data_IF_643169263954
#
_entry.id   IF_643169263954
#
_cell.length_a   1.000
_cell.length_b   1.000
_cell.length_c   1.000
_cell.angle_alpha   90.00
_cell.angle_beta   90.00
_cell.angle_gamma   90.00
#
_symmetry.space_group_name_H-M   'P 1'
#
loop_
_entity.id
_entity.type
_entity.pdbx_description
1 polymer ?
#
# COMPACT_ATOMS: atom_id res chain seq x y z
N UNK A 1 10.05 14.32 -2.76
CA UNK A 1 8.76 15.18 -2.44
C UNK A 1 7.47 13.89 -2.69
N UNK A 2 7.38 13.13 -3.92
CA UNK A 2 6.70 12.24 -4.32
C UNK A 2 6.14 11.06 -3.56
N UNK A 3 7.87 10.60 -2.90
CA UNK A 3 7.44 9.55 -2.02
C UNK A 3 6.89 9.58 -0.43
N UNK A 4 7.16 10.30 0.08
CA UNK A 4 6.44 11.37 1.19
C UNK A 4 4.92 11.20 0.77
N UNK A 5 4.40 11.85 -0.29
CA UNK A 5 2.93 12.00 -0.29
C UNK A 5 2.60 10.17 -1.05
N UNK A 6 2.95 9.98 -1.73
CA UNK A 6 2.71 8.26 -1.82
C UNK A 6 2.62 7.62 -0.95
N UNK A 7 3.85 7.51 0.24
CA UNK A 7 3.67 6.87 1.40
C UNK A 7 2.18 7.26 2.62
N UNK A 8 2.14 8.38 2.57
CA UNK A 8 1.10 8.72 3.28
C UNK A 8 -0.22 8.82 2.92
N UNK A 9 -0.87 8.45 2.10
CA UNK A 9 -1.92 8.02 0.98
C UNK A 9 -1.53 6.74 1.34
N UNK A 10 -0.91 5.98 0.82
CA UNK A 10 -1.01 4.62 1.29
C UNK A 10 -1.15 4.29 3.11
N UNK A 11 -0.61 4.72 3.82
CA UNK A 11 -0.98 5.03 5.14
C UNK A 11 -2.29 5.08 5.38
N UNK A 12 -2.53 6.73 4.68
CA UNK A 12 -4.04 6.64 4.95
C UNK A 12 -5.25 5.89 4.88
N UNK A 13 -4.99 5.10 3.22
CA UNK A 13 -5.96 3.97 3.17
C UNK A 13 -6.10 2.78 3.67
N UNK A 14 -4.79 2.62 4.73
CA UNK A 14 -4.83 1.80 5.13
C UNK A 14 -4.89 1.84 6.89
N UNK A 15 -5.03 3.06 7.34
CA UNK A 15 -5.72 3.53 8.27
C UNK A 15 -7.00 3.00 8.50
N UNK A 16 -7.95 3.62 7.32
CA UNK A 16 -9.41 3.55 7.04
C UNK A 16 -9.73 2.40 6.90
N UNK A 17 -9.30 1.30 5.69
CA UNK A 17 -9.30 -0.24 6.04
C UNK A 17 -9.26 -1.02 7.19
N UNK A 18 -8.76 -0.18 8.44
CA UNK A 18 -8.76 -1.58 9.23
C UNK A 18 -9.33 -0.63 10.40
N UNK A 19 -9.64 0.62 10.34
CA UNK A 19 -10.89 1.31 11.29
C UNK A 19 -12.33 1.72 10.81
N UNK A 20 -12.64 1.50 9.71
CA UNK A 20 -13.68 2.06 9.16
C UNK A 20 -14.59 0.23 8.35
N UNK A 21 -13.16 -0.26 7.68
CA UNK A 21 -14.08 -1.65 6.93
C UNK A 21 -13.68 -3.37 7.55
N UNK A 22 -12.70 -2.74 8.43
CA UNK A 22 -12.34 -4.16 9.09
C UNK A 22 -14.08 -4.49 10.10
N UNK A 23 -14.53 -3.69 11.21
CA UNK A 23 -15.66 -4.14 11.56
C UNK A 23 -16.68 -4.54 10.78
N UNK A 24 -16.52 -4.05 9.52
CA UNK A 24 -17.87 -4.25 8.20
C UNK A 24 -17.43 -5.34 7.28
N UNK A 25 -16.29 -5.75 7.50
CA UNK A 25 -15.69 -7.17 6.43
C UNK A 25 -16.51 -8.11 7.11
N UNK A 26 -17.26 -8.68 8.30
CA UNK A 26 -18.01 -9.42 8.41
C UNK A 26 -19.44 -9.56 7.69
N UNK A 27 -19.89 -8.26 6.84
CA UNK A 27 -20.83 -8.25 6.31
C UNK A 27 -20.21 -8.41 4.90
N UNK A 28 -19.30 -7.65 4.33
CA UNK A 28 -18.87 -7.07 2.99
C UNK A 28 -17.62 -7.08 2.84
N UNK A 29 -16.86 -8.48 2.68
CA UNK A 29 -15.48 -8.81 2.43
C UNK A 29 -14.97 -7.86 1.27
N UNK A 30 -15.77 -7.55 0.43
CA UNK A 30 -15.21 -6.92 -0.73
C UNK A 30 -14.54 -5.68 -0.93
N UNK A 31 -15.23 -4.63 -0.12
CA UNK A 31 -14.87 -3.36 0.18
C UNK A 31 -13.64 -2.97 0.78
N UNK A 32 -13.37 -3.97 2.01
CA UNK A 32 -11.78 -3.96 2.93
C UNK A 32 -11.14 -4.31 2.03
N UNK A 33 -11.23 -5.18 1.15
CA UNK A 33 -10.13 -6.26 0.28
C UNK A 33 -9.82 -4.71 -1.01
N UNK A 34 -10.50 -3.79 -1.57
CA UNK A 34 -10.33 -2.87 -2.22
C UNK A 34 -9.33 -1.96 -1.80
N UNK A 35 -10.11 -1.57 -0.50
CA UNK A 35 -9.15 -0.18 0.25
C UNK A 35 -7.72 -0.84 0.63
N UNK A 36 -7.83 -1.94 1.09
CA UNK A 36 -6.71 -2.54 1.81
C UNK A 36 -5.46 -2.95 0.49
N UNK A 37 -5.77 -3.30 -0.66
CA UNK A 37 -4.84 -3.55 -1.97
C UNK A 37 -4.48 -2.34 -2.09
N UNK A 38 -5.59 -1.12 -2.96
CA UNK A 38 -4.63 0.20 -2.79
C UNK A 38 -4.38 0.66 -1.79
N UNK A 39 -4.59 0.60 -0.60
CA UNK A 39 -2.98 1.15 0.23
C UNK A 39 -1.68 0.50 -0.04
N UNK A 40 -1.77 -1.04 -0.11
CA UNK A 40 -0.45 -1.62 -0.04
C UNK A 40 -0.12 -1.46 -1.48
N UNK A 41 -0.56 -1.19 -2.71
CA UNK A 41 -0.01 -0.88 -3.97
C UNK A 41 0.80 0.90 -3.53
N UNK A 42 -0.52 1.72 -2.97
CA UNK A 42 0.26 3.03 -2.89
C UNK A 42 1.97 3.00 -1.96
N UNK A 43 1.79 1.91 -0.78
CA UNK A 43 3.31 1.93 0.03
C UNK A 43 4.08 1.39 -1.01
N UNK A 44 3.77 0.17 -1.99
CA UNK A 44 4.84 -0.13 -2.71
C UNK A 44 5.34 0.96 -3.51
N UNK A 45 4.59 1.05 -4.09
CA UNK A 45 4.91 2.02 -4.95
C UNK A 45 5.40 3.59 -4.65
N UNK A 46 5.32 3.46 -3.29
CA UNK A 46 5.88 4.72 -3.00
C UNK A 46 7.50 4.48 -2.96
N UNK A 47 8.05 3.82 -2.52
CA UNK A 47 9.45 2.96 -2.64
C UNK A 47 10.13 3.36 -3.94
N UNK A 48 9.37 2.60 -4.96
CA UNK A 48 9.37 2.57 -6.09
C UNK A 48 9.82 4.53 -7.01
N UNK A 49 9.35 5.26 -6.11
CA UNK A 49 10.07 6.70 -6.23
C UNK A 49 11.04 6.83 -5.57
N UNK A 50 11.57 6.20 -4.57
CA UNK A 50 12.77 6.82 -3.68
C UNK A 50 13.99 6.31 -4.09
N UNK A 51 13.84 4.95 -4.39
CA UNK A 51 14.98 4.07 -5.13
C UNK A 51 15.41 3.76 -6.46
N UNK A 52 14.02 4.01 -6.97
CA UNK A 52 13.86 3.56 -8.50
C UNK A 52 13.31 2.57 -8.59
N UNK A 53 12.68 2.08 -9.58
CA UNK A 53 12.67 0.69 -10.16
C UNK A 53 13.27 -0.45 -10.02
N UNK A 54 14.46 0.38 -10.97
CA UNK A 54 15.36 -0.73 -11.25
C UNK A 54 15.82 -1.41 -10.19
N UNK A 55 16.24 -0.55 -9.07
CA UNK A 55 16.96 -1.28 -7.99
C UNK A 55 16.33 -1.85 -6.76
N UNK A 56 14.52 -1.20 -6.86
CA UNK A 56 13.85 -1.90 -5.76
C UNK A 56 13.40 -3.54 -6.43
N UNK A 57 13.64 -3.56 -7.65
CA UNK A 57 12.75 -4.87 -8.57
C UNK A 57 14.21 -6.09 -8.33
N UNK A 58 15.58 -5.32 -8.43
CA UNK A 58 16.84 -6.14 -8.49
C UNK A 58 16.78 -6.67 -7.27
N UNK A 59 16.47 -5.64 -5.66
CA UNK A 59 16.70 -5.86 -4.28
C UNK A 59 15.39 -7.01 -4.08
N UNK A 60 14.21 -6.95 -4.77
CA UNK A 60 13.26 -7.92 -4.83
C UNK A 60 13.76 -9.37 -5.45
N UNK A 61 14.40 -9.13 -6.56
CA UNK A 61 14.77 -10.36 -7.03
C UNK A 61 16.10 -10.67 -6.39
N UNK A 62 16.59 -10.13 -5.59
CA UNK A 62 18.14 -10.27 -5.45
C UNK A 62 18.10 -11.82 -4.41
N UNK A 63 18.46 -12.85 -4.44
CA UNK A 63 18.50 -13.99 -3.79
C UNK A 63 19.43 -13.85 -2.69
N UNK A 64 18.83 -12.83 -1.57
CA UNK A 64 19.56 -13.15 -0.20
C UNK A 64 18.79 -14.08 0.66
#
# INVERSE_FOLDING_TARGET
>A
MYFGLFLATGVFFIFIAFTMFLPVMVLMPQKFAICFTLGCCFIIGSFFALKGPKNQLAHMFSKE
#
